data_IF_938522236898
#
_entry.id   IF_938522236898
#
_cell.length_a   1.000
_cell.length_b   1.000
_cell.length_c   1.000
_cell.angle_alpha   90.00
_cell.angle_beta   90.00
_cell.angle_gamma   90.00
#
_symmetry.space_group_name_H-M   'P 1'
#
loop_
_entity.id
_entity.type
_entity.pdbx_description
1 polymer ?
#
# COMPACT_ATOMS: atom_id res chain seq x y z
N UNK A 1 -0.21 25.18 -21.43
CA UNK A 1 1.44 25.29 -21.43
C UNK A 1 1.62 23.46 -21.67
N UNK A 2 0.77 22.81 -22.16
CA UNK A 2 0.49 21.59 -23.18
C UNK A 2 1.83 21.34 -23.70
N UNK A 3 2.56 20.39 -23.44
CA UNK A 3 3.86 20.20 -23.96
C UNK A 3 4.85 20.67 -23.74
N UNK A 4 5.00 22.21 -23.14
CA UNK A 4 5.78 23.03 -22.72
C UNK A 4 7.51 22.97 -23.00
N UNK A 5 8.51 22.77 -23.31
CA UNK A 5 9.52 23.05 -23.12
C UNK A 5 9.78 24.29 -22.10
N UNK A 6 10.46 23.51 -20.98
CA UNK A 6 10.94 24.36 -19.88
C UNK A 6 11.90 23.64 -19.11
N UNK A 7 12.39 23.33 -19.92
CA UNK A 7 13.80 22.42 -19.28
C UNK A 7 15.09 23.08 -18.93
N UNK A 8 15.69 23.62 -17.43
CA UNK A 8 15.99 24.10 -16.94
C UNK A 8 15.88 26.05 -16.78
N UNK A 9 14.44 25.93 -16.84
CA UNK A 9 13.90 27.31 -16.74
C UNK A 9 14.25 27.18 -15.45
N UNK A 10 14.24 28.88 -14.98
CA UNK A 10 14.35 29.36 -13.45
C UNK A 10 12.50 29.67 -13.49
N UNK A 11 11.79 28.83 -12.98
CA UNK A 11 10.52 29.03 -12.72
C UNK A 11 10.30 29.59 -11.08
N UNK A 12 11.36 29.33 -10.31
CA UNK A 12 11.01 30.02 -8.98
C UNK A 12 9.93 31.16 -9.14
N UNK A 13 9.26 30.77 -7.28
CA UNK A 13 8.15 31.44 -7.07
C UNK A 13 7.23 31.57 -8.36
N UNK A 14 7.12 31.26 -9.36
CA UNK A 14 6.27 31.21 -10.84
C UNK A 14 4.76 30.68 -10.32
N UNK A 15 3.94 31.22 -10.75
CA UNK A 15 2.45 31.06 -10.56
C UNK A 15 1.98 29.80 -11.97
N UNK A 16 1.57 29.24 -11.42
CA UNK A 16 1.21 28.12 -12.58
C UNK A 16 -0.15 27.16 -12.02
N UNK A 17 -1.09 27.75 -10.98
CA UNK A 17 -2.45 27.39 -10.23
C UNK A 17 -3.30 27.48 -11.16
N UNK A 18 -3.74 26.17 -11.48
CA UNK A 18 -5.12 25.72 -12.14
C UNK A 18 -3.83 25.24 -13.63
N UNK A 19 -2.98 26.00 -14.03
CA UNK A 19 -2.39 25.13 -15.52
C UNK A 19 -2.48 24.08 -15.88
N UNK A 20 -3.08 23.96 -17.15
CA UNK A 20 -2.52 22.52 -17.64
C UNK A 20 -0.67 22.46 -18.09
N UNK A 21 -0.46 21.88 -17.47
CA UNK A 21 1.28 21.45 -17.86
C UNK A 21 1.63 19.87 -18.51
N UNK A 22 0.06 19.05 -18.77
CA UNK A 22 -0.12 17.72 -19.39
C UNK A 22 1.60 17.73 -20.04
N UNK A 23 2.62 16.29 -20.42
CA UNK A 23 3.15 16.43 -21.27
C UNK A 23 4.47 17.43 -21.10
N UNK A 24 4.38 18.36 -19.90
CA UNK A 24 5.38 19.46 -19.97
C UNK A 24 6.84 18.68 -19.58
N UNK A 25 7.77 19.43 -20.33
CA UNK A 25 9.55 19.24 -20.36
C UNK A 25 9.91 20.46 -19.32
N UNK A 26 9.75 19.60 -18.04
CA UNK A 26 10.43 20.45 -16.63
C UNK A 26 11.71 19.81 -15.98
N UNK A 27 12.55 19.19 -16.98
CA UNK A 27 13.58 18.58 -16.59
C UNK A 27 14.68 19.19 -16.13
N UNK A 28 15.20 19.67 -14.97
CA UNK A 28 16.26 20.12 -14.14
C UNK A 28 15.48 21.63 -13.55
N UNK A 29 14.07 22.21 -14.05
CA UNK A 29 13.68 23.47 -13.84
C UNK A 29 13.82 23.98 -12.51
N UNK A 30 13.93 25.15 -11.95
CA UNK A 30 13.84 25.49 -10.83
C UNK A 30 12.47 26.14 -10.38
N UNK A 31 11.67 25.33 -9.73
CA UNK A 31 10.38 25.54 -8.80
C UNK A 31 10.49 25.74 -7.67
N UNK A 32 11.51 26.75 -7.14
CA UNK A 32 11.35 26.36 -5.72
C UNK A 32 10.53 27.63 -5.40
N UNK A 33 9.37 27.29 -4.30
CA UNK A 33 8.52 28.12 -4.11
C UNK A 33 7.53 28.56 -4.90
N UNK A 34 7.50 27.86 -6.26
CA UNK A 34 6.48 27.90 -7.04
C UNK A 34 5.16 27.55 -6.69
N UNK A 35 4.13 28.13 -6.96
CA UNK A 35 2.48 28.02 -6.81
C UNK A 35 1.93 27.24 -7.82
N UNK A 36 1.89 25.41 -8.03
CA UNK A 36 1.23 24.36 -8.63
C UNK A 36 -0.09 24.01 -8.24
N UNK A 37 -0.81 24.81 -7.89
CA UNK A 37 -2.19 24.91 -7.03
C UNK A 37 -3.39 24.40 -7.93
N UNK A 38 -3.43 22.80 -7.61
CA UNK A 38 -4.25 22.19 -9.14
C UNK A 38 -4.03 22.25 -10.38
N UNK A 39 -2.36 22.35 -10.93
CA UNK A 39 -2.27 22.32 -11.92
C UNK A 39 -2.34 20.53 -12.43
N UNK A 40 -2.21 20.47 -13.87
CA UNK A 40 -2.12 19.20 -14.18
C UNK A 40 -1.17 18.87 -14.80
N UNK A 41 -0.09 17.97 -14.12
CA UNK A 41 1.26 17.86 -14.36
C UNK A 41 1.50 16.38 -15.21
N UNK A 42 0.23 15.28 -15.96
CA UNK A 42 -0.49 14.03 -16.12
C UNK A 42 0.72 13.99 -16.92
N UNK A 43 1.58 13.13 -16.83
CA UNK A 43 2.82 12.70 -18.19
C UNK A 43 3.83 13.80 -18.43
N UNK A 44 4.06 14.47 -17.21
CA UNK A 44 4.66 15.43 -17.15
C UNK A 44 6.34 14.81 -16.70
N UNK A 45 7.70 15.71 -17.30
CA UNK A 45 8.87 15.07 -16.60
C UNK A 45 9.81 16.37 -16.18
N UNK A 46 9.67 15.50 -15.02
CA UNK A 46 9.91 16.84 -14.17
C UNK A 46 11.75 16.40 -13.53
N UNK A 47 12.08 15.15 -13.72
CA UNK A 47 13.52 14.90 -13.23
C UNK A 47 14.36 15.25 -13.15
N UNK A 48 15.13 15.60 -12.17
CA UNK A 48 15.94 16.57 -11.57
C UNK A 48 15.67 18.15 -11.13
N UNK A 49 14.34 18.20 -11.13
CA UNK A 49 13.86 19.25 -10.53
C UNK A 49 13.39 19.63 -9.23
N UNK A 50 14.06 21.12 -9.49
CA UNK A 50 14.29 21.51 -7.50
C UNK A 50 12.54 21.80 -7.16
N UNK A 51 11.63 21.39 -6.75
CA UNK A 51 9.70 21.55 -6.32
C UNK A 51 10.33 22.12 -4.55
N UNK A 52 11.57 22.68 -4.07
CA UNK A 52 11.44 22.80 -2.84
C UNK A 52 10.61 23.78 -2.06
N UNK A 53 9.94 23.27 -1.61
CA UNK A 53 8.70 24.35 -0.75
C UNK A 53 8.03 24.48 -2.09
N UNK A 54 7.43 24.08 -2.87
CA UNK A 54 6.89 24.20 -3.76
C UNK A 54 5.00 23.80 -3.40
N UNK A 55 3.98 24.39 -3.80
CA UNK A 55 2.51 24.47 -3.24
C UNK A 55 2.16 23.51 -4.11
N UNK A 56 1.58 22.02 -4.31
CA UNK A 56 0.97 21.11 -5.29
C UNK A 56 0.08 20.27 -4.82
N UNK A 57 -1.02 21.66 -3.79
CA UNK A 57 -2.24 21.16 -3.06
C UNK A 57 -2.93 20.71 -4.50
N UNK A 58 -3.70 19.53 -4.19
CA UNK A 58 -4.97 19.45 -5.40
C UNK A 58 -3.76 19.35 -6.36
N UNK A 59 -2.84 19.20 -7.18
CA UNK A 59 -1.98 19.22 -8.02
C UNK A 59 -2.58 17.53 -8.69
N UNK A 60 -2.38 17.36 -10.19
CA UNK A 60 -2.50 15.91 -10.57
C UNK A 60 -0.95 15.80 -11.30
N UNK A 61 -0.34 14.74 -10.52
CA UNK A 61 0.97 14.31 -11.12
C UNK A 61 0.78 13.18 -11.82
N UNK A 62 -0.08 12.30 -12.09
CA UNK A 62 -0.59 10.53 -12.60
C UNK A 62 0.94 10.73 -14.04
N UNK A 63 1.54 9.64 -13.74
CA UNK A 63 2.62 9.16 -14.60
C UNK A 63 3.34 10.35 -14.50
N UNK A 64 4.13 11.39 -14.03
CA UNK A 64 4.92 12.45 -13.50
C UNK A 64 6.34 11.75 -13.58
N UNK A 65 7.00 12.26 -14.57
CA UNK A 65 8.22 11.49 -14.37
C UNK A 65 9.22 12.59 -12.58
N UNK A 66 9.84 11.62 -11.70
CA UNK A 66 9.80 12.75 -10.58
C UNK A 66 11.45 12.30 -10.10
N UNK A 67 12.27 11.50 -11.09
CA UNK A 67 13.09 10.97 -10.73
C UNK A 67 14.59 11.97 -10.48
N UNK A 68 15.33 11.71 -9.31
CA UNK A 68 16.10 12.65 -9.18
C UNK A 68 15.51 14.19 -8.44
N UNK A 69 14.00 14.28 -8.68
CA UNK A 69 13.70 15.73 -8.16
C UNK A 69 14.00 16.00 -6.33
N UNK A 70 13.23 17.07 -6.25
CA UNK A 70 13.66 17.82 -5.05
C UNK A 70 12.34 17.89 -4.44
N UNK A 71 11.39 17.65 -4.06
CA UNK A 71 9.87 18.11 -3.19
C UNK A 71 10.39 18.36 -1.76
N UNK A 72 11.64 18.82 -1.35
CA UNK A 72 11.43 18.63 0.52
C UNK A 72 10.56 20.24 0.70
N UNK A 73 10.09 19.97 1.56
CA UNK A 73 9.09 21.10 2.14
C UNK A 73 7.61 21.55 1.53
N UNK A 74 7.63 20.56 0.16
CA UNK A 74 6.31 21.11 -0.37
C UNK A 74 5.36 20.66 0.16
N UNK A 75 4.33 21.38 -0.06
CA UNK A 75 2.50 21.07 0.26
C UNK A 75 2.06 20.26 -0.89
N UNK A 76 1.80 19.42 0.23
CA UNK A 76 1.15 18.14 -1.09
C UNK A 76 -0.21 17.27 -0.61
N UNK A 77 -1.08 18.38 -0.19
CA UNK A 77 -2.17 18.26 0.51
C UNK A 77 -3.75 17.98 -0.90
N UNK A 78 -3.77 16.99 -0.89
CA UNK A 78 -4.94 16.50 -1.72
C UNK A 78 -4.01 16.18 -3.15
N UNK A 79 -2.66 16.15 -3.33
CA UNK A 79 -2.24 15.54 -4.65
C UNK A 79 -2.65 14.41 -5.20
N UNK A 80 -3.04 14.34 -6.26
CA UNK A 80 -3.41 12.64 -7.06
C UNK A 80 -1.94 12.57 -7.64
N UNK A 81 -1.45 11.64 -6.92
CA UNK A 81 -0.10 10.93 -7.59
C UNK A 81 0.09 10.15 -7.78
N UNK A 82 -0.54 9.54 -8.70
CA UNK A 82 -0.82 7.92 -9.28
C UNK A 82 0.65 7.23 -10.25
N UNK A 83 1.22 6.00 -10.21
CA UNK A 83 2.12 5.98 -11.24
C UNK A 83 3.33 6.93 -11.50
N UNK A 84 3.68 7.03 -10.58
CA UNK A 84 4.82 8.34 -10.28
C UNK A 84 6.15 7.69 -10.56
N UNK A 85 7.39 8.10 -11.50
CA UNK A 85 8.50 6.94 -11.57
C UNK A 85 8.86 8.07 -10.36
N UNK A 86 9.72 7.23 -9.57
CA UNK A 86 10.84 7.99 -8.29
C UNK A 86 11.92 7.06 -8.56
N UNK A 87 13.10 7.50 -7.60
CA UNK A 87 14.29 6.82 -7.76
C UNK A 87 14.77 6.95 -6.44
N UNK A 88 15.87 6.05 -5.94
CA UNK A 88 16.49 6.65 -4.31
C UNK A 88 17.25 7.88 -4.66
N UNK A 89 17.50 9.03 -5.71
CA UNK A 89 17.46 9.66 -5.58
C UNK A 89 16.68 11.26 -5.72
N UNK A 90 15.10 10.58 -5.57
CA UNK A 90 14.02 11.68 -5.41
C UNK A 90 14.08 12.24 -3.93
N UNK A 91 14.08 13.34 -3.71
CA UNK A 91 14.38 13.56 -1.85
C UNK A 91 12.97 14.13 -1.82
N UNK A 92 12.75 13.49 -0.73
CA UNK A 92 11.16 13.84 -0.15
C UNK A 92 11.81 13.91 1.48
N UNK A 93 11.18 15.14 1.93
CA UNK A 93 11.71 15.24 3.78
C UNK A 93 10.27 16.50 3.81
N UNK A 94 10.01 16.37 4.97
CA UNK A 94 9.06 17.57 5.36
C UNK A 94 8.00 17.79 4.70
N UNK A 95 7.48 16.68 3.48
CA UNK A 95 6.40 16.86 2.85
C UNK A 95 4.78 17.82 3.86
N UNK A 96 4.23 18.34 3.66
CA UNK A 96 2.88 19.14 4.48
C UNK A 96 1.66 18.86 3.52
N UNK A 97 1.04 17.85 4.57
CA UNK A 97 0.06 17.02 4.28
C UNK A 97 -1.70 17.54 4.29
N UNK A 98 -1.57 18.59 5.06
CA UNK A 98 -2.54 19.33 5.54
C UNK A 98 -2.78 20.91 4.67
N UNK A 99 -4.09 21.66 5.01
CA UNK A 99 -4.47 22.54 4.51
C UNK A 99 -3.41 23.53 5.05
N UNK A 100 -3.35 25.16 5.11
CA UNK A 100 -3.76 26.19 5.92
C UNK A 100 -3.78 26.88 6.97
N UNK A 101 -4.98 26.17 7.17
CA UNK A 101 -5.97 26.48 8.63
C UNK A 101 -5.43 25.31 9.94
N UNK A 102 -5.12 23.95 8.95
CA UNK A 102 -4.72 22.74 10.37
C UNK A 102 -3.51 22.73 10.54
N UNK A 103 -3.14 22.18 11.76
CA UNK A 103 -1.74 21.75 12.19
C UNK A 103 -1.26 21.11 10.97
N UNK A 104 0.34 21.67 10.91
CA UNK A 104 0.94 20.72 9.96
C UNK A 104 1.35 19.19 10.67
N UNK A 105 0.70 19.03 9.58
CA UNK A 105 1.26 16.79 9.62
C UNK A 105 2.01 16.53 7.93
N UNK A 106 3.27 16.70 8.65
CA UNK A 106 4.39 16.40 7.61
C UNK A 106 4.57 14.79 7.49
N UNK A 107 5.66 14.06 6.08
CA UNK A 107 5.70 13.32 5.94
C UNK A 107 6.97 13.17 5.04
N UNK A 108 7.86 11.92 5.09
CA UNK A 108 9.28 12.35 3.82
C UNK A 108 8.78 10.89 3.13
N UNK A 109 7.61 10.52 2.23
CA UNK A 109 7.35 10.07 1.42
C UNK A 109 5.72 10.61 0.77
N UNK A 110 6.03 10.43 -0.15
CA UNK A 110 4.78 11.11 -1.26
C UNK A 110 3.42 9.99 -1.09
N UNK A 111 4.15 9.12 -1.21
CA UNK A 111 3.03 7.75 -0.99
C UNK A 111 2.81 7.73 -0.46
N UNK A 112 3.06 7.58 1.26
CA UNK A 112 2.73 7.61 1.91
C UNK A 112 1.88 9.01 2.82
N UNK A 113 2.48 10.39 2.22
CA UNK A 113 1.62 11.10 2.01
C UNK A 113 -0.07 11.29 1.54
N UNK A 114 -0.07 10.28 0.64
CA UNK A 114 -1.72 10.24 0.15
C UNK A 114 -1.65 9.09 0.87
N UNK A 115 -1.82 7.95 1.24
CA UNK A 115 -2.46 7.26 2.00
C UNK A 115 -2.72 7.81 3.57
N UNK A 116 -2.09 8.40 3.74
CA UNK A 116 -2.44 9.13 5.39
C UNK A 116 -3.41 10.55 4.81
N UNK A 117 -3.47 10.68 4.16
CA UNK A 117 -4.46 12.19 3.26
C UNK A 117 -6.03 11.26 3.68
N UNK A 118 -6.12 10.41 2.25
CA UNK A 118 -6.84 9.25 2.66
C UNK A 118 -7.75 8.90 3.97
N UNK A 119 -6.74 8.49 4.42
CA UNK A 119 -7.03 8.15 5.95
C UNK A 119 -7.67 9.25 6.95
N UNK A 120 -6.85 10.90 6.47
CA UNK A 120 -7.39 11.59 7.50
C UNK A 120 -8.51 12.14 6.76
N UNK A 121 -9.29 11.85 5.69
CA UNK A 121 -10.14 12.85 5.17
C UNK A 121 -11.55 11.98 4.22
N UNK A 122 -11.68 10.29 4.29
CA UNK A 122 -12.06 9.45 4.05
C UNK A 122 -12.92 8.52 5.69
N UNK A 123 -13.92 8.56 6.43
CA UNK A 123 -14.16 8.10 7.13
C UNK A 123 -14.44 6.62 6.59
N UNK A 124 -14.80 6.53 5.55
CA UNK A 124 -15.33 4.76 5.30
C UNK A 124 -13.77 4.28 5.28
N UNK A 125 -12.44 4.45 4.84
CA UNK A 125 -11.07 3.83 4.33
C UNK A 125 -11.02 3.44 6.07
N UNK A 126 -11.63 4.61 7.33
CA UNK A 126 -11.15 4.41 8.50
C UNK A 126 -11.94 3.06 9.21
N UNK A 127 -13.13 3.24 8.67
CA UNK A 127 -14.13 2.55 9.09
C UNK A 127 -13.97 0.81 8.31
N UNK A 128 -13.27 0.66 7.52
CA UNK A 128 -12.70 -0.55 7.13
C UNK A 128 -11.48 -0.67 7.60
N UNK A 129 -10.64 -0.22 8.02
CA UNK A 129 -9.52 -0.47 8.84
C UNK A 129 -9.46 -1.10 9.96
N UNK A 130 -10.42 -0.05 10.52
CA UNK A 130 -11.10 -0.60 12.25
C UNK A 130 -11.90 -2.12 11.98
N UNK A 131 -12.51 -2.25 10.57
CA UNK A 131 -13.21 -3.79 10.52
C UNK A 131 -12.20 -4.72 10.36
N UNK A 132 -11.08 -4.35 9.33
CA UNK A 132 -9.75 -5.29 9.29
C UNK A 132 -9.06 -5.77 10.49
N UNK A 133 -8.39 -4.45 11.35
CA UNK A 133 -8.22 -4.89 12.14
C UNK A 133 -8.92 -5.31 14.28
N UNK A 134 -10.46 -5.02 14.43
CA UNK A 134 -10.75 -5.61 15.44
C UNK A 134 -11.74 -7.10 14.94
N UNK A 135 -12.23 -7.30 13.20
CA UNK A 135 -12.84 -8.37 13.24
C UNK A 135 -12.45 -9.58 11.91
N UNK A 136 -11.38 -8.64 11.61
CA UNK A 136 -11.24 -9.58 9.94
C UNK A 136 -10.10 -10.88 10.59
N UNK A 137 -10.14 -12.20 10.14
CA UNK A 137 -9.84 -13.42 10.99
C UNK A 137 -9.16 -14.07 9.12
N UNK A 138 -8.21 -14.21 9.02
CA UNK A 138 -7.53 -14.88 7.66
C UNK A 138 -7.39 -16.07 8.19
N UNK A 139 -7.92 -16.78 6.74
CA UNK A 139 -7.72 -18.65 6.89
C UNK A 139 -6.93 -18.78 5.98
N UNK A 140 -5.82 -19.35 6.25
CA UNK A 140 -4.49 -19.73 5.14
C UNK A 140 -4.83 -21.26 5.46
N UNK A 141 -4.07 -21.46 4.53
CA UNK A 141 -4.26 -22.96 3.40
C UNK A 141 -4.35 -23.95 2.14
N UNK A 142 -4.28 -24.76 1.89
CA UNK A 142 -4.76 -25.72 0.84
C UNK A 142 -5.66 -26.47 0.85
N UNK A 143 -6.74 -26.12 0.53
CA UNK A 143 -8.21 -26.65 1.14
C UNK A 143 -8.24 -28.18 0.00
N UNK A 144 -8.06 -29.38 0.31
CA UNK A 144 -8.15 -30.60 -0.70
C UNK A 144 -9.76 -30.52 -0.74
N UNK A 145 -10.46 -31.13 -2.05
CA UNK A 145 -11.79 -30.86 -2.01
C UNK A 145 -12.70 -32.06 -0.63
N UNK A 146 -11.91 -32.92 0.29
CA UNK A 146 -12.17 -33.53 1.21
C UNK A 146 -12.37 -32.25 2.84
N UNK A 147 -11.57 -31.62 2.46
CA UNK A 147 -11.95 -30.41 3.75
C UNK A 147 -11.88 -29.22 3.14
N UNK A 148 -12.79 -29.32 2.56
CA UNK A 148 -13.92 -27.87 1.87
C UNK A 148 -15.20 -27.91 3.22
N UNK A 149 -15.46 -28.99 3.31
CA UNK A 149 -16.71 -28.93 4.47
C UNK A 149 -16.25 -27.90 5.66
N UNK A 150 -15.04 -28.71 6.11
CA UNK A 150 -14.41 -28.33 7.35
C UNK A 150 -14.29 -26.95 7.36
N UNK A 151 -13.80 -26.19 6.06
CA UNK A 151 -13.48 -24.55 5.75
C UNK A 151 -14.65 -24.26 5.81
N UNK A 152 -15.95 -24.47 5.61
CA UNK A 152 -16.91 -23.59 5.63
C UNK A 152 -17.49 -23.83 7.01
N UNK A 153 -17.29 -25.08 8.13
CA UNK A 153 -17.90 -24.96 9.08
C UNK A 153 -17.02 -24.30 10.12
N UNK A 154 -16.24 -23.82 9.22
CA UNK A 154 -14.96 -22.62 10.14
C UNK A 154 -15.49 -21.29 9.70
N UNK A 155 -15.69 -20.95 8.39
CA UNK A 155 -16.47 -19.87 8.12
C UNK A 155 -17.78 -19.43 8.65
N UNK A 156 -18.34 -20.19 8.63
CA UNK A 156 -20.16 -20.17 9.12
C UNK A 156 -19.84 -19.74 10.40
N UNK A 157 -19.45 -20.61 11.24
CA UNK A 157 -18.82 -20.26 13.22
C UNK A 157 -18.15 -19.37 13.43
N UNK A 158 -17.20 -18.51 12.47
CA UNK A 158 -16.55 -17.23 12.55
C UNK A 158 -17.87 -16.29 12.18
N UNK A 159 -18.36 -16.14 11.44
CA UNK A 159 -19.55 -15.58 10.74
C UNK A 159 -20.45 -15.40 12.41
N UNK A 160 -20.73 -16.39 13.02
CA UNK A 160 -21.60 -16.60 14.10
C UNK A 160 -21.36 -15.76 14.79
N UNK A 161 -19.62 -15.42 14.98
CA UNK A 161 -19.43 -14.74 15.69
C UNK A 161 -19.00 -13.34 16.15
N UNK A 162 -19.55 -12.93 14.99
CA UNK A 162 -19.67 -11.34 14.43
C UNK A 162 -17.91 -11.35 13.52
N UNK A 163 -16.99 -12.32 13.31
CA UNK A 163 -16.21 -12.64 12.60
C UNK A 163 -16.28 -12.35 11.06
N UNK A 164 -15.21 -11.41 10.28
CA UNK A 164 -15.37 -11.61 9.18
C UNK A 164 -13.87 -12.15 8.81
N UNK A 165 -14.65 -13.55 7.84
CA UNK A 165 -13.31 -14.47 7.39
C UNK A 165 -12.94 -14.06 5.61
N UNK A 166 -11.68 -13.96 5.77
CA UNK A 166 -11.35 -13.50 4.33
C UNK A 166 -10.24 -15.04 4.38
N UNK A 167 -10.44 -15.43 3.50
CA UNK A 167 -9.86 -16.94 2.70
C UNK A 167 -9.23 -16.64 1.87
N UNK A 168 -7.92 -17.32 2.07
CA UNK A 168 -6.71 -17.52 1.03
C UNK A 168 -6.49 -19.31 0.71
N UNK A 169 -6.85 -19.32 -0.57
CA UNK A 169 -6.77 -20.91 -0.75
C UNK A 169 -5.54 -21.25 -1.88
N UNK A 170 -4.78 -21.86 -1.36
CA UNK A 170 -3.54 -21.56 -1.92
C UNK A 170 -3.79 -23.28 -3.06
N UNK A 171 -4.22 -22.93 -4.03
CA UNK A 171 -4.52 -23.82 -5.26
C UNK A 171 -2.90 -24.52 -5.77
N UNK A 172 -2.00 -23.50 -5.93
CA UNK A 172 -0.73 -23.45 -6.65
C UNK A 172 0.26 -22.52 -5.96
N UNK A 173 1.46 -22.45 -6.26
CA UNK A 173 2.59 -21.42 -5.34
C UNK A 173 2.09 -20.77 -5.74
N UNK A 174 2.09 -19.30 -4.68
CA UNK A 174 1.82 -18.14 -5.10
C UNK A 174 3.12 -17.73 -5.42
N UNK A 175 3.07 -16.79 -6.26
CA UNK A 175 3.26 -15.58 -6.55
C UNK A 175 3.81 -14.38 -5.49
N UNK A 176 5.76 -14.22 -5.74
CA UNK A 176 6.03 -13.19 -4.68
C UNK A 176 4.70 -12.29 -4.32
N UNK A 177 4.47 -11.76 -5.31
CA UNK A 177 3.46 -10.40 -5.06
C UNK A 177 2.08 -11.05 -4.25
N UNK A 178 1.41 -12.01 -4.65
CA UNK A 178 0.48 -12.38 -3.44
C UNK A 178 1.04 -12.94 -2.03
N UNK A 179 2.22 -13.43 -2.12
CA UNK A 179 2.66 -13.60 -0.42
C UNK A 179 2.86 -12.25 -0.02
N UNK A 180 3.57 -11.61 -0.26
CA UNK A 180 3.64 -9.90 0.05
C UNK A 180 2.25 -9.10 0.31
N UNK A 181 1.39 -9.52 -0.37
CA UNK A 181 -0.23 -8.89 0.08
C UNK A 181 -0.51 -9.69 1.05
N UNK A 182 -0.48 -11.37 1.20
CA UNK A 182 -1.25 -12.17 2.21
C UNK A 182 -0.52 -11.90 3.29
N UNK A 183 0.93 -11.54 3.38
CA UNK A 183 2.18 -11.40 4.55
C UNK A 183 1.55 -9.70 5.31
N UNK A 184 1.15 -8.84 4.71
CA UNK A 184 0.43 -7.54 4.85
C UNK A 184 -0.85 -7.77 5.57
N UNK A 185 -1.88 -8.43 4.70
CA UNK A 185 -3.26 -8.65 5.17
C UNK A 185 -3.17 -9.44 6.92
N UNK A 186 -1.79 -10.41 7.16
CA UNK A 186 -1.63 -11.02 8.30
C UNK A 186 -1.77 -10.88 9.37
N UNK A 187 -0.65 -9.39 9.29
CA UNK A 187 -0.37 -8.19 9.99
C UNK A 187 -1.23 -7.06 10.47
N UNK A 188 -2.42 -6.89 9.81
CA UNK A 188 -3.28 -6.40 10.02
C UNK A 188 -4.69 -6.86 10.60
N UNK A 189 -4.72 -8.07 10.26
CA UNK A 189 -5.91 -9.16 10.98
C UNK A 189 -5.98 -9.51 12.53
N UNK A 190 -7.27 -9.91 13.11
CA UNK A 190 -7.03 -10.20 14.25
C UNK A 190 -6.30 -11.18 15.14
N UNK A 191 -6.09 -12.02 14.17
CA UNK A 191 -5.62 -13.78 14.42
C UNK A 191 -5.98 -14.19 12.79
N UNK A 192 -5.08 -15.01 13.02
CA UNK A 192 -4.61 -16.22 11.92
C UNK A 192 -5.38 -17.73 11.90
N UNK A 193 -6.24 -18.30 11.00
CA UNK A 193 -6.56 -19.58 11.28
C UNK A 193 -5.80 -20.30 10.31
N UNK A 194 -4.86 -20.99 10.55
CA UNK A 194 -3.73 -22.01 9.33
C UNK A 194 -3.97 -23.23 9.68
N UNK A 195 -4.45 -24.06 8.16
CA UNK A 195 -4.12 -25.40 8.07
C UNK A 195 -3.26 -25.83 7.68
N UNK A 196 -2.28 -26.71 8.51
CA UNK A 196 -0.79 -27.44 8.86
C UNK A 196 -1.10 -29.03 8.44
N UNK A 197 -2.70 -29.13 8.78
CA UNK A 197 -2.48 -30.80 8.76
C UNK A 197 -2.04 -31.59 7.91
N UNK A 198 -1.88 -31.70 6.36
CA UNK A 198 -0.77 -32.56 5.65
C UNK A 198 0.66 -31.53 5.82
N UNK A 199 1.47 -31.63 6.17
CA UNK A 199 2.82 -31.64 6.66
C UNK A 199 3.48 -31.13 4.71
N UNK A 200 2.77 -32.14 4.20
CA UNK A 200 3.21 -31.98 2.76
C UNK A 200 2.46 -31.32 1.58
N UNK A 201 1.82 -30.14 2.12
CA UNK A 201 0.61 -29.54 1.80
C UNK A 201 1.06 -28.37 2.75
N UNK A 202 1.99 -28.08 3.47
CA UNK A 202 2.41 -26.66 4.22
C UNK A 202 2.87 -26.00 2.98
N UNK A 203 1.71 -25.24 2.19
CA UNK A 203 2.56 -23.90 1.47
C UNK A 203 3.78 -23.32 2.01
N UNK A 204 5.00 -23.57 1.28
CA UNK A 204 6.00 -22.42 1.59
C UNK A 204 6.06 -21.52 2.20
N UNK A 205 4.66 -20.50 1.52
CA UNK A 205 4.23 -19.70 1.79
C UNK A 205 3.58 -19.09 3.17
N UNK A 206 2.84 -20.28 3.50
CA UNK A 206 2.76 -20.12 5.30
C UNK A 206 3.68 -19.95 5.98
N UNK A 207 5.39 -21.10 5.92
CA UNK A 207 6.37 -21.61 6.52
C UNK A 207 6.82 -19.65 6.23
N UNK A 208 7.32 -18.85 5.04
CA UNK A 208 7.71 -17.80 4.64
C UNK A 208 6.69 -16.59 6.07
N UNK A 209 5.19 -16.86 5.93
CA UNK A 209 4.24 -16.13 6.67
C UNK A 209 4.37 -16.10 8.11
N UNK A 210 4.14 -17.43 8.57
CA UNK A 210 4.10 -17.70 10.21
C UNK A 210 5.10 -17.21 11.13
N UNK A 211 6.35 -17.40 10.87
CA UNK A 211 7.42 -17.35 12.14
C UNK A 211 7.28 -15.69 12.06
N UNK A 212 6.98 -14.28 11.19
CA UNK A 212 7.05 -13.43 11.43
C UNK A 212 6.15 -12.63 11.52
N UNK A 213 4.91 -13.27 12.48
CA UNK A 213 3.45 -12.75 12.56
C UNK A 213 3.66 -12.37 14.24
N UNK A 214 2.97 -11.14 14.30
CA UNK A 214 2.96 -10.62 15.42
C UNK A 214 1.42 -11.13 16.20
N UNK A 215 0.66 -11.48 15.43
CA UNK A 215 -0.63 -11.95 15.58
C UNK A 215 -0.51 -13.38 15.90
N UNK A 216 -2.11 -13.66 16.90
CA UNK A 216 -2.02 -15.00 17.18
C UNK A 216 -2.36 -16.47 16.36
N UNK A 217 -1.98 -17.14 15.94
CA UNK A 217 -1.99 -18.06 14.81
C UNK A 217 -2.31 -19.28 15.67
N UNK A 218 -3.56 -19.79 15.13
CA UNK A 218 -4.49 -21.09 15.68
C UNK A 218 -3.60 -22.19 14.65
N UNK A 219 -3.25 -23.40 14.88
CA UNK A 219 -2.92 -24.09 14.05
C UNK A 219 -4.00 -25.30 13.94
N UNK A 220 -4.27 -25.89 12.64
CA UNK A 220 -5.20 -26.92 13.16
C UNK A 220 -4.46 -27.95 12.64
N UNK A 221 -4.34 -29.08 13.88
CA UNK A 221 -3.73 -30.08 13.89
C UNK A 221 -4.96 -31.14 13.18
N UNK A 222 -4.27 -32.04 12.09
CA UNK A 222 -5.40 -33.79 12.19
C UNK A 222 -4.90 -34.38 12.90
N UNK A 223 -5.87 -35.50 13.12
CA UNK A 223 -5.88 -36.38 14.08
C UNK A 223 -4.63 -37.55 13.51
N UNK A 224 -3.46 -37.18 13.56
CA UNK A 224 -2.20 -38.11 13.19
C UNK A 224 -2.87 -39.54 14.17
N UNK A 225 -2.98 -40.48 13.59
CA UNK A 225 -2.72 -41.92 14.32
C UNK A 225 -1.47 -42.20 14.19
N UNK A 226 -0.84 -42.08 15.61
CA UNK A 226 0.82 -42.27 15.62
C UNK A 226 1.24 -43.48 14.80
N UNK A 227 2.09 -42.87 13.69
CA UNK A 227 2.71 -44.45 13.22
C UNK A 227 3.08 -45.40 14.78
N UNK A 228 2.39 -46.85 14.91
CA UNK A 228 2.47 -48.00 15.01
C UNK A 228 3.52 -48.68 14.22
N UNK A 229 4.68 -48.46 14.24
CA UNK A 229 5.89 -48.92 13.74
C UNK A 229 6.65 -49.92 14.84
N UNK A 230 5.77 -51.55 14.15
CA UNK A 230 6.09 -52.61 14.38
C UNK A 230 4.91 -53.64 14.05
N UNK A 231 5.12 -54.12 12.91
CA UNK A 231 4.29 -55.60 12.44
C UNK A 231 4.97 -56.84 13.03
N UNK A 232 4.34 -57.40 14.07
CA UNK A 232 4.44 -58.21 14.90
C UNK A 232 4.60 -59.59 13.87
N UNK A 233 5.66 -60.26 13.51
CA UNK A 233 5.78 -61.29 12.82
C UNK A 233 6.85 -62.41 14.06
#
# INVERSE_FOLDING_TARGET
>A
LIGANLVRANLSRATFMDANLCLAKLGGANLIEANLRGAILRDAVLSGADLSRAVLEAATLVNADLTGADLSGSRVHGVSAWCLKLDGRTKQQNLVITDDHEPAITVDNIEVAKFVYLMLHNQKIRDVIDTITSKAVLVLGRFTTERKPVLDAIREELRRRDYLPILFDFAVPATRDITETVSLLARMTRFIIADLTDPSSIPKELEAIVPSLAVPVQLLEGSSRPYAMFKDY
#
